data_IF_967280735087
#
_entry.id   IF_967280735087
#
_cell.length_a   1.000
_cell.length_b   1.000
_cell.length_c   1.000
_cell.angle_alpha   90.00
_cell.angle_beta   90.00
_cell.angle_gamma   90.00
#
_symmetry.space_group_name_H-M   'P 1'
#
loop_
_entity.id
_entity.type
_entity.pdbx_description
1 polymer ?
#
# COMPACT_ATOMS: atom_id res chain seq x y z
N UNK A 1 10.26 0.05 -2.02
CA UNK A 1 9.56 -1.25 -2.29
C UNK A 1 9.73 -0.96 -4.37
N UNK A 2 9.97 -1.58 -4.92
CA UNK A 2 9.78 -2.00 -6.11
C UNK A 2 9.76 -3.52 -6.84
N UNK A 3 8.26 -3.64 -7.49
CA UNK A 3 7.55 -4.69 -8.05
C UNK A 3 7.08 -4.24 -9.52
N UNK A 4 8.22 -4.19 -10.54
CA UNK A 4 8.22 -3.82 -11.78
C UNK A 4 8.48 -5.86 -12.98
N UNK A 5 7.90 -5.43 -13.93
CA UNK A 5 8.47 -5.89 -14.91
C UNK A 5 8.00 -7.37 -14.93
N UNK A 6 6.51 -8.14 -14.80
CA UNK A 6 6.62 -9.41 -13.79
C UNK A 6 4.96 -9.47 -15.25
N UNK A 7 5.04 -10.90 -16.09
CA UNK A 7 4.34 -11.46 -16.92
C UNK A 7 3.39 -12.12 -16.42
N UNK A 8 3.91 -12.83 -15.19
CA UNK A 8 2.74 -13.55 -14.47
C UNK A 8 1.95 -12.56 -13.25
N UNK A 9 1.02 -13.54 -12.78
CA UNK A 9 0.02 -12.63 -11.65
C UNK A 9 0.83 -12.35 -10.69
N UNK A 10 0.45 -11.83 -10.06
CA UNK A 10 1.02 -10.84 -8.48
C UNK A 10 0.03 -11.21 -7.66
N UNK A 11 0.09 -11.45 -6.79
CA UNK A 11 -0.80 -11.68 -5.75
C UNK A 11 -0.46 -11.50 -4.23
N UNK A 12 -1.31 -10.21 -3.45
CA UNK A 12 -1.02 -10.68 -2.09
C UNK A 12 -2.28 -10.62 -1.53
N UNK A 13 -2.84 -11.65 -0.87
CA UNK A 13 -3.95 -12.00 -0.36
C UNK A 13 -4.29 -12.30 1.19
N UNK A 14 -4.84 -11.91 1.95
CA UNK A 14 -5.23 -12.40 3.26
C UNK A 14 -4.09 -12.30 4.10
N UNK A 15 -3.23 -10.94 3.89
CA UNK A 15 -2.30 -10.68 5.00
C UNK A 15 -2.79 -9.93 6.03
N UNK A 16 -2.29 -10.18 6.88
CA UNK A 16 -2.68 -9.31 8.19
C UNK A 16 -1.51 -8.62 8.70
N UNK A 17 -1.63 -7.09 9.47
CA UNK A 17 -0.46 -7.01 10.04
C UNK A 17 -1.18 -6.14 11.01
N UNK A 18 -0.56 -6.02 12.18
CA UNK A 18 -0.72 -5.56 13.86
C UNK A 18 -0.92 -3.89 13.78
N UNK A 19 0.22 -3.60 12.83
CA UNK A 19 0.57 -1.96 12.52
C UNK A 19 1.13 -2.08 11.03
N UNK A 20 0.56 -0.65 10.49
CA UNK A 20 1.44 -0.30 9.01
C UNK A 20 0.54 -1.08 7.90
N UNK A 21 1.11 -1.62 6.62
CA UNK A 21 -0.10 -1.91 5.64
C UNK A 21 -0.23 -3.39 5.80
N UNK A 22 -1.47 -4.32 5.81
CA UNK A 22 -1.81 -5.42 5.94
C UNK A 22 -0.52 -6.27 4.76
N UNK A 23 -0.36 -6.07 3.63
CA UNK A 23 0.75 -6.68 2.52
C UNK A 23 1.93 -6.01 2.60
N UNK A 24 1.93 -4.74 2.37
CA UNK A 24 3.25 -3.96 1.79
C UNK A 24 3.13 -2.51 2.95
N UNK A 25 4.31 -2.49 3.45
CA UNK A 25 4.76 -1.21 4.59
C UNK A 25 6.15 -0.65 3.83
N UNK A 26 6.00 0.31 3.01
CA UNK A 26 7.31 0.96 2.69
C UNK A 26 7.02 2.55 2.31
N UNK A 27 7.98 3.50 2.90
CA UNK A 27 8.16 4.78 2.11
C UNK A 27 7.25 4.99 1.07
N UNK A 28 8.54 4.38 -0.13
CA UNK A 28 7.59 4.41 -1.90
C UNK A 28 7.58 3.26 -2.27
N UNK A 29 6.68 3.39 -3.08
CA UNK A 29 6.22 2.10 -3.53
C UNK A 29 5.77 2.31 -4.99
N UNK A 30 6.48 1.60 -5.39
CA UNK A 30 6.65 1.88 -7.04
C UNK A 30 5.92 -0.31 -7.99
N UNK A 31 4.81 0.23 -8.68
CA UNK A 31 4.55 -1.11 -9.21
C UNK A 31 4.26 -1.02 -10.81
N UNK A 32 5.30 -1.43 -11.74
CA UNK A 32 5.19 -0.69 -12.63
C UNK A 32 5.46 -1.57 -13.66
N UNK A 33 5.21 -1.50 -15.55
CA UNK A 33 5.18 -2.15 -15.85
C UNK A 33 5.03 -3.59 -16.01
N UNK A 34 4.00 -4.03 -15.00
CA UNK A 34 3.25 -5.51 -15.02
C UNK A 34 2.46 -5.63 -15.88
N UNK A 35 2.64 -6.90 -16.99
CA UNK A 35 1.59 -7.21 -17.86
C UNK A 35 0.91 -7.90 -17.28
N UNK A 36 1.12 -8.83 -16.61
CA UNK A 36 0.52 -9.93 -15.32
C UNK A 36 -0.39 -9.25 -14.72
N UNK A 37 -1.51 -9.74 -14.13
CA UNK A 37 -3.02 -9.47 -13.43
C UNK A 37 -1.94 -8.96 -11.81
N UNK A 38 -2.22 -7.99 -11.10
CA UNK A 38 -2.03 -7.52 -9.61
C UNK A 38 -3.06 -8.24 -8.72
N UNK A 39 -3.33 -8.41 -7.93
CA UNK A 39 -4.21 -8.02 -6.84
C UNK A 39 -3.50 -7.99 -5.15
N UNK A 40 -4.41 -6.98 -4.76
CA UNK A 40 -4.25 -6.96 -3.49
C UNK A 40 -5.88 -7.29 -2.73
N UNK A 41 -5.95 -8.46 -2.27
CA UNK A 41 -7.10 -8.53 -2.27
C UNK A 41 -7.41 -9.01 -0.56
N UNK A 42 -8.41 -8.63 0.26
CA UNK A 42 -8.62 -9.83 1.83
C UNK A 42 -7.18 -8.79 2.56
N UNK A 43 -6.47 -8.16 2.19
CA UNK A 43 -5.58 -7.84 3.45
C UNK A 43 -6.39 -6.92 4.80
N UNK A 44 -5.43 -7.10 5.68
CA UNK A 44 -5.96 -5.97 6.96
C UNK A 44 -4.92 -5.87 7.47
N UNK A 45 -4.74 -4.33 8.39
CA UNK A 45 -4.28 -3.55 9.14
C UNK A 45 -5.29 -3.10 10.52
N UNK A 46 -4.41 -3.55 11.61
CA UNK A 46 -5.59 -3.81 12.83
C UNK A 46 -5.10 -2.22 12.99
N UNK A 47 -3.81 -1.77 13.48
CA UNK A 47 -3.80 -0.67 13.91
C UNK A 47 -3.11 0.30 13.25
N UNK A 48 -3.54 1.45 12.68
CA UNK A 48 -2.38 2.54 12.38
C UNK A 48 -2.04 2.83 13.20
N UNK A 49 -0.42 3.02 12.36
CA UNK A 49 0.69 3.93 12.96
C UNK A 49 0.18 5.58 14.01
N UNK A 50 0.86 4.75 15.26
CA UNK A 50 0.90 5.44 16.58
C UNK A 50 1.98 7.06 15.99
N UNK A 51 1.32 8.18 15.63
CA UNK A 51 2.56 9.04 15.98
C UNK A 51 2.88 9.71 16.95
N UNK A 52 4.27 9.76 17.83
CA UNK A 52 4.93 10.73 18.75
C UNK A 52 5.56 11.97 18.31
N UNK A 53 4.82 13.07 18.12
CA UNK A 53 6.06 14.44 17.52
C UNK A 53 7.52 14.27 18.04
N UNK A 54 8.08 13.93 17.48
CA UNK A 54 9.59 14.02 17.58
C UNK A 54 10.29 15.40 18.10
N UNK A 55 11.40 15.75 18.25
CA UNK A 55 11.86 17.23 18.70
C UNK A 55 13.15 16.53 18.34
N UNK A 56 13.51 17.70 17.17
CA UNK A 56 12.39 18.79 16.47
C UNK A 56 11.44 18.06 15.65
N UNK A 57 10.11 19.18 15.61
CA UNK A 57 8.86 18.41 14.42
C UNK A 57 9.13 18.14 13.09
N UNK A 58 9.03 16.45 13.18
CA UNK A 58 8.64 16.23 11.90
C UNK A 58 7.44 15.48 11.82
N UNK A 59 7.01 15.64 10.36
CA UNK A 59 5.56 15.10 9.86
C UNK A 59 6.27 13.29 9.76
N UNK A 60 5.67 12.82 10.68
CA UNK A 60 4.93 11.34 10.85
C UNK A 60 4.34 11.06 10.56
N UNK A 61 3.80 10.19 9.31
CA UNK A 61 2.32 10.12 8.99
C UNK A 61 2.08 8.83 10.00
N UNK A 62 0.61 9.30 10.24
CA UNK A 62 -0.52 8.63 11.62
C UNK A 62 -1.25 7.64 10.18
N UNK A 63 -1.42 6.49 10.62
CA UNK A 63 -2.64 5.81 10.20
C UNK A 63 -2.21 4.67 9.00
N UNK A 64 -2.83 3.67 8.21
CA UNK A 64 -2.87 2.40 7.75
C UNK A 64 -3.76 2.48 6.61
N UNK A 65 -3.24 1.77 5.51
CA UNK A 65 -4.17 1.28 4.60
C UNK A 65 -4.20 -0.48 4.74
N UNK A 66 -5.57 -1.15 4.54
CA UNK A 66 -5.44 -2.47 4.80
C UNK A 66 -4.86 -3.41 3.94
N UNK A 67 -4.05 -3.14 2.72
CA UNK A 67 -3.44 -3.61 2.07
C UNK A 67 -1.75 -2.82 1.73
N UNK A 68 -1.85 -1.48 1.78
CA UNK A 68 -0.76 -1.14 1.42
C UNK A 68 -0.34 0.13 2.36
N UNK A 69 0.86 0.92 3.36
CA UNK A 69 0.69 1.86 3.63
C UNK A 69 2.03 2.30 3.68
N UNK A 70 1.78 3.68 3.08
CA UNK A 70 2.64 4.17 2.51
C UNK A 70 2.95 5.75 3.41
N UNK A 71 2.77 6.20 4.77
CA UNK A 71 2.21 7.37 5.61
C UNK A 71 3.03 8.65 5.49
N UNK A 72 4.26 8.15 4.41
CA UNK A 72 4.70 10.46 4.16
C UNK A 72 5.51 10.17 2.37
N UNK A 73 4.82 8.94 1.92
CA UNK A 73 5.62 9.02 0.55
C UNK A 73 4.53 8.48 -0.18
N UNK A 74 4.82 7.92 -1.40
CA UNK A 74 3.81 7.68 -2.82
C UNK A 74 3.59 6.38 -2.89
N UNK A 75 2.90 5.85 -3.36
CA UNK A 75 2.21 4.51 -4.00
C UNK A 75 1.99 4.67 -5.59
N UNK A 76 2.99 3.88 -6.08
CA UNK A 76 2.70 4.30 -7.73
C UNK A 76 2.70 3.34 -8.47
N UNK A 77 1.36 2.88 -9.42
CA UNK A 77 0.81 2.01 -10.44
C UNK A 77 1.15 2.44 -11.92
N UNK A 78 2.44 2.33 -12.13
CA UNK A 78 2.49 3.34 -13.84
C UNK A 78 2.84 1.88 -14.73
N UNK A 79 1.91 2.41 -15.52
CA UNK A 79 2.27 1.03 -17.76
C UNK A 79 2.08 -0.01 -16.81
N UNK A 80 1.08 -0.40 -15.89
CA UNK A 80 1.08 -1.44 -15.72
C UNK A 80 -0.39 -2.03 -17.14
N UNK A 81 -0.56 -3.00 -17.39
CA UNK A 81 -1.11 -3.42 -18.94
C UNK A 81 -2.12 -4.21 -18.43
N UNK A 82 -1.70 -5.41 -17.35
CA UNK A 82 -2.56 -6.34 -16.48
C UNK A 82 -3.30 -5.73 -15.70
N UNK A 83 -4.56 -6.33 -15.08
CA UNK A 83 -5.75 -6.02 -14.21
C UNK A 83 -5.20 -5.48 -13.09
N UNK A 84 -5.16 -4.36 -12.41
CA UNK A 84 -5.35 -3.98 -11.00
C UNK A 84 -6.28 -4.17 -10.26
N UNK A 85 -6.51 -5.31 -9.15
CA UNK A 85 -7.91 -5.16 -8.65
C UNK A 85 -7.27 -5.38 -7.23
N UNK A 86 -8.02 -4.57 -6.77
CA UNK A 86 -7.71 -3.87 -4.65
C UNK A 86 -9.00 -4.31 -4.27
N UNK A 87 -9.01 -5.22 -3.87
CA UNK A 87 -10.59 -5.78 -3.54
C UNK A 87 -10.26 -6.30 -1.60
N UNK A 88 -11.61 -5.96 -0.79
CA UNK A 88 -11.67 -6.09 0.28
C UNK A 88 -10.74 -5.96 1.38
N UNK A 89 -10.22 -5.00 1.33
CA UNK A 89 -9.15 -4.92 1.93
C UNK A 89 -9.52 -4.04 3.43
N UNK A 90 -9.08 -4.36 4.45
CA UNK A 90 -9.49 -3.74 5.71
C UNK A 90 -8.47 -2.76 6.81
N UNK A 91 -8.39 -1.63 6.88
CA UNK A 91 -7.95 -0.84 8.03
C UNK A 91 -8.84 -0.58 8.92
N UNK A 92 -8.99 -1.22 10.72
CA UNK A 92 -9.57 -0.98 11.10
C UNK A 92 -10.19 0.51 11.52
N UNK A 93 -9.09 1.31 12.07
CA UNK A 93 -9.11 2.74 12.09
C UNK A 93 -8.78 3.52 11.82
N UNK A 94 -8.19 3.42 9.89
CA UNK A 94 -7.74 4.14 9.02
C UNK A 94 -8.22 4.12 7.80
N UNK A 95 -7.40 3.99 6.50
CA UNK A 95 -7.70 4.29 5.73
C UNK A 95 -8.28 2.55 4.46
N UNK A 96 -8.74 2.55 3.96
CA UNK A 96 -9.38 1.33 3.00
C UNK A 96 -8.31 0.59 2.52
N UNK A 97 -7.88 0.57 2.02
CA UNK A 97 -6.98 -0.12 1.01
C UNK A 97 -5.40 0.16 1.20
N UNK A 98 -5.65 1.47 0.64
CA UNK A 98 -4.43 2.08 0.70
C UNK A 98 -4.18 3.50 1.00
N UNK A 99 -3.11 3.75 2.06
CA UNK A 99 -2.69 4.41 2.83
C UNK A 99 -1.80 5.37 2.32
N UNK A 100 -1.97 7.03 1.86
CA UNK A 100 -0.46 7.56 1.18
C UNK A 100 -0.46 9.00 0.87
N UNK A 101 0.44 9.38 1.36
CA UNK A 101 0.58 11.00 0.85
C UNK A 101 0.15 10.94 -0.32
N UNK A 102 0.48 10.40 -1.68
CA UNK A 102 0.66 10.74 -3.04
C UNK A 102 -0.26 8.95 -3.29
N UNK A 103 -1.27 9.01 -4.10
CA UNK A 103 -1.20 7.32 -4.57
C UNK A 103 -1.89 7.95 -5.92
N UNK A 104 -0.64 7.56 -7.38
CA UNK A 104 -0.81 7.71 -8.38
C UNK A 104 -0.72 6.35 -9.26
N UNK A 105 -2.23 6.61 -9.90
CA UNK A 105 -2.85 5.14 -11.23
C UNK A 105 -2.31 6.14 -12.21
N UNK A 106 -0.95 5.70 -12.97
CA UNK A 106 -0.35 6.26 -14.31
C UNK A 106 -1.01 5.39 -15.57
N UNK A 107 -1.62 5.39 -16.69
CA UNK A 107 -1.17 4.54 -18.22
C UNK A 107 -0.14 4.67 -18.42
#
# INVERSE_FOLDING_TARGET
CSIQNNSATISFSQNFAACGGGAIYDGTISIKNNSGPITLSGNTAANGLLTTTPDPAKVIGAGCGGAICAPTKSVTFANNTGICNINYNLAEKDGGAIYATICDFST
#
